data_IF_477826186618
#
_entry.id   IF_477826186618
#
_cell.length_a   1.000
_cell.length_b   1.000
_cell.length_c   1.000
_cell.angle_alpha   90.00
_cell.angle_beta   90.00
_cell.angle_gamma   90.00
#
_symmetry.space_group_name_H-M   'P 1'
#
loop_
_entity.id
_entity.type
_entity.pdbx_description
1 polymer ?
#
# COMPACT_ATOMS: atom_id res chain seq x y z
N UNK A 1 13.17 -11.86 -11.63
CA UNK A 1 14.31 -10.44 -11.41
C UNK A 1 15.41 -11.53 -10.86
N UNK A 2 16.36 -10.97 -11.63
CA UNK A 2 17.71 -11.46 -10.80
C UNK A 2 18.00 -11.32 -9.51
N UNK A 3 18.31 -11.71 -8.32
CA UNK A 3 19.07 -11.28 -7.43
C UNK A 3 19.98 -10.26 -6.71
N UNK A 4 20.48 -10.23 -8.00
CA UNK A 4 21.53 -8.83 -7.73
C UNK A 4 21.00 -7.48 -7.82
N UNK A 5 19.82 -7.13 -8.28
CA UNK A 5 19.25 -5.59 -8.25
C UNK A 5 18.80 -5.55 -7.27
N UNK A 6 18.26 -6.22 -5.91
CA UNK A 6 17.61 -5.63 -4.76
C UNK A 6 19.01 -5.32 -3.73
N UNK A 7 18.56 -4.06 -3.36
CA UNK A 7 19.38 -3.58 -1.88
C UNK A 7 18.68 -3.92 -0.81
N UNK A 8 19.69 -4.54 -0.33
CA UNK A 8 19.64 -4.92 1.33
C UNK A 8 19.90 -4.19 2.16
N UNK A 9 19.45 -3.90 3.28
CA UNK A 9 19.32 -3.17 4.55
C UNK A 9 19.00 -3.98 5.73
N UNK A 10 19.71 -3.79 7.11
CA UNK A 10 19.74 -4.80 7.85
C UNK A 10 20.33 -4.31 9.53
N UNK A 11 19.44 -4.60 10.17
CA UNK A 11 19.05 -4.27 12.00
C UNK A 11 20.14 -4.93 12.78
N UNK A 12 20.47 -6.42 12.02
CA UNK A 12 20.69 -7.42 13.02
C UNK A 12 19.07 -8.44 13.37
N UNK A 13 18.66 -7.22 14.23
CA UNK A 13 16.64 -7.89 14.02
C UNK A 13 16.17 -8.79 13.41
N UNK A 14 16.38 -7.66 11.93
CA UNK A 14 15.34 -7.77 10.75
C UNK A 14 16.40 -7.46 9.62
N UNK A 15 16.07 -8.16 8.47
CA UNK A 15 16.63 -7.79 6.79
C UNK A 15 15.72 -7.30 6.38
N UNK A 16 15.82 -6.40 4.91
CA UNK A 16 14.94 -5.69 4.14
C UNK A 16 15.51 -5.75 3.31
N UNK A 17 14.36 -6.57 1.79
CA UNK A 17 15.12 -6.29 0.28
C UNK A 17 14.60 -5.30 -0.37
N UNK A 18 15.19 -4.29 -1.05
CA UNK A 18 14.04 -3.16 -1.39
C UNK A 18 14.45 -3.34 -3.55
N UNK A 19 13.40 -3.19 -4.16
CA UNK A 19 13.73 -3.56 -5.47
C UNK A 19 13.70 -1.60 -6.00
N UNK A 20 14.52 -1.40 -6.53
CA UNK A 20 14.87 0.24 -6.93
C UNK A 20 13.45 0.17 -8.02
N UNK A 21 13.33 -0.55 -8.75
CA UNK A 21 11.74 -0.33 -9.87
C UNK A 21 10.74 -0.97 -8.93
N UNK A 22 9.93 0.47 -8.47
CA UNK A 22 8.99 1.06 -7.72
C UNK A 22 9.44 0.98 -6.63
N UNK A 23 10.87 1.18 -6.25
CA UNK A 23 10.98 1.39 -4.74
C UNK A 23 10.28 0.08 -3.71
N UNK A 24 9.80 -1.21 -4.42
CA UNK A 24 9.50 -1.89 -3.37
C UNK A 24 10.08 -3.03 -2.98
N UNK A 25 9.27 -2.81 -1.25
CA UNK A 25 9.93 -3.74 -0.61
C UNK A 25 9.31 -5.14 -0.81
N UNK A 26 10.53 -6.10 -1.53
CA UNK A 26 10.32 -7.12 -1.44
C UNK A 26 10.87 -8.60 -0.88
N UNK A 27 11.48 -8.24 0.25
CA UNK A 27 11.91 -9.08 1.72
C UNK A 27 11.42 -8.25 3.03
N UNK A 28 11.38 -9.13 3.67
CA UNK A 28 11.27 -8.70 5.07
C UNK A 28 11.46 -10.07 6.17
N UNK A 29 12.92 -10.10 6.76
CA UNK A 29 13.34 -11.09 7.79
C UNK A 29 13.63 -10.93 8.88
N UNK A 30 13.25 -11.77 9.83
CA UNK A 30 13.54 -11.71 10.93
C UNK A 30 15.05 -12.20 11.26
N UNK A 31 15.69 -12.42 12.54
CA UNK A 31 16.89 -13.01 12.64
C UNK A 31 17.02 -14.40 12.74
N UNK A 32 16.04 -15.03 12.35
CA UNK A 32 15.63 -16.32 12.27
C UNK A 32 15.60 -16.69 10.88
N UNK A 33 15.93 -15.83 10.15
CA UNK A 33 15.66 -15.93 8.52
C UNK A 33 14.49 -16.37 7.79
N UNK A 34 13.06 -16.07 8.65
CA UNK A 34 11.98 -16.21 8.62
C UNK A 34 11.06 -15.09 8.10
N UNK A 35 10.87 -15.54 6.22
CA UNK A 35 10.05 -14.44 5.62
C UNK A 35 8.80 -14.01 5.70
N UNK A 36 8.17 -12.75 5.69
CA UNK A 36 7.01 -12.18 6.50
C UNK A 36 6.19 -11.95 5.38
N UNK A 37 6.86 -11.79 4.23
CA UNK A 37 6.15 -10.71 2.40
C UNK A 37 6.02 -12.43 1.79
N UNK A 38 4.82 -11.95 0.75
CA UNK A 38 4.35 -12.52 -0.25
C UNK A 38 5.87 -13.01 -1.04
N UNK A 39 5.62 -14.32 -1.78
CA UNK A 39 6.99 -14.68 -2.82
C UNK A 39 7.38 -14.33 -4.16
N UNK A 40 5.80 -13.41 -4.33
CA UNK A 40 5.77 -12.81 -5.64
C UNK A 40 5.79 -13.91 -6.63
N UNK A 41 5.34 -14.92 -6.24
CA UNK A 41 5.28 -16.20 -7.36
C UNK A 41 4.36 -15.60 -9.07
N UNK A 42 4.61 -14.84 -9.95
CA UNK A 42 4.23 -14.33 -11.16
C UNK A 42 3.21 -15.29 -11.61
N UNK A 43 2.55 -16.79 -11.37
CA UNK A 43 1.27 -17.17 -11.71
C UNK A 43 0.60 -17.37 -10.69
N UNK A 44 0.59 -16.31 -9.49
CA UNK A 44 -0.64 -15.81 -8.45
C UNK A 44 -0.40 -14.38 -8.33
N UNK A 45 0.37 -13.95 -7.74
CA UNK A 45 0.69 -12.71 -8.25
C UNK A 45 2.08 -11.88 -7.88
N UNK A 46 2.63 -11.28 -8.69
CA UNK A 46 4.24 -10.81 -8.85
C UNK A 46 4.66 -9.52 -7.92
N UNK A 47 3.62 -8.87 -7.36
CA UNK A 47 4.07 -7.29 -6.70
C UNK A 47 3.90 -8.49 -4.90
N UNK A 48 5.00 -7.53 -4.05
CA UNK A 48 5.63 -8.19 -2.95
C UNK A 48 4.98 -6.61 -1.84
N UNK A 49 5.05 -5.36 -2.11
CA UNK A 49 4.61 -4.39 -1.49
C UNK A 49 4.69 -2.90 -2.49
N UNK A 50 4.04 -2.87 -3.52
CA UNK A 50 3.66 -1.67 -4.82
C UNK A 50 3.82 -0.33 -3.85
N UNK A 51 4.13 0.45 -4.45
CA UNK A 51 3.55 1.95 -4.28
C UNK A 51 2.65 2.59 -4.77
N UNK A 52 1.38 2.63 -4.63
CA UNK A 52 0.38 3.65 -5.07
C UNK A 52 0.60 5.30 -5.53
N UNK A 53 0.90 5.31 -6.46
CA UNK A 53 0.95 6.97 -7.11
C UNK A 53 0.99 7.10 -8.20
N UNK A 54 -0.01 8.65 -9.28
CA UNK A 54 -0.17 9.33 -8.15
C UNK A 54 -1.74 9.17 -7.94
N UNK A 55 -2.45 7.60 -7.63
CA UNK A 55 -3.68 7.71 -7.72
C UNK A 55 -3.96 6.05 -7.17
N UNK A 56 -4.37 5.64 -6.15
CA UNK A 56 -5.23 4.80 -5.71
C UNK A 56 -6.19 3.97 -6.48
N UNK A 57 -6.29 2.91 -6.68
CA UNK A 57 -7.49 2.32 -7.53
C UNK A 57 -7.39 2.22 -9.36
N UNK A 58 -8.55 2.03 -9.83
CA UNK A 58 -8.67 1.76 -11.14
C UNK A 58 -9.74 3.30 -11.16
N UNK A 59 -9.76 4.41 -12.62
CA UNK A 59 -10.02 5.24 -12.91
C UNK A 59 -11.26 4.25 -13.78
N UNK A 60 -12.17 5.37 -13.81
CA UNK A 60 -13.16 5.34 -15.03
C UNK A 60 -13.00 5.36 -16.48
N UNK A 61 -12.87 4.08 -17.11
CA UNK A 61 -12.28 4.21 -18.42
C UNK A 61 -10.40 4.29 -18.65
N UNK A 62 -10.23 4.12 -17.23
CA UNK A 62 -8.46 4.42 -17.24
C UNK A 62 -8.19 5.47 -17.50
N UNK A 63 -9.00 6.72 -17.33
CA UNK A 63 -8.81 8.23 -17.75
C UNK A 63 -9.55 8.78 -16.43
N UNK A 64 -8.55 10.05 -15.96
CA UNK A 64 -9.20 11.38 -15.44
C UNK A 64 -8.94 12.38 -16.08
N UNK A 65 -9.96 13.53 -15.47
CA UNK A 65 -10.32 14.77 -16.23
C UNK A 65 -9.56 15.79 -14.76
N UNK A 66 -8.92 16.79 -15.96
CA UNK A 66 -8.10 17.56 -14.92
C UNK A 66 -7.74 19.24 -15.80
N UNK A 67 -8.84 20.36 -15.07
CA UNK A 67 -9.09 21.40 -15.48
C UNK A 67 -9.62 21.33 -17.35
N UNK A 68 -10.72 20.76 -17.68
CA UNK A 68 -10.95 20.11 -19.14
C UNK A 68 -9.92 19.48 -19.93
N UNK A 69 -9.13 18.95 -19.97
CA UNK A 69 -8.25 17.90 -20.20
C UNK A 69 -8.56 16.67 -19.94
N UNK A 70 -8.12 15.92 -20.33
CA UNK A 70 -7.89 14.04 -20.45
C UNK A 70 -6.59 13.61 -20.20
N UNK A 71 -6.32 12.54 -18.98
CA UNK A 71 -5.47 12.12 -19.23
C UNK A 71 -5.41 10.58 -18.88
N UNK A 72 -5.12 9.45 -19.19
CA UNK A 72 -5.12 8.06 -18.48
C UNK A 72 -4.09 7.84 -18.17
N UNK A 73 -4.53 7.21 -16.66
CA UNK A 73 -3.76 6.34 -16.00
C UNK A 73 -3.56 4.62 -15.65
N UNK A 74 -3.02 3.93 -15.64
CA UNK A 74 -3.03 2.67 -15.47
C UNK A 74 -3.36 2.29 -14.02
N UNK A 75 -4.50 1.43 -13.74
CA UNK A 75 -4.85 1.17 -11.85
C UNK A 75 -3.43 1.39 -11.46
N UNK A 76 -3.59 2.24 -9.88
CA UNK A 76 -2.55 2.56 -9.29
C UNK A 76 -1.51 3.38 -9.33
N UNK A 77 -1.50 3.98 -10.80
CA UNK A 77 -0.72 4.68 -11.23
C UNK A 77 0.65 3.90 -11.67
N UNK A 78 1.46 5.20 -11.78
CA UNK A 78 3.08 4.59 -12.65
C UNK A 78 4.07 4.45 -11.63
N UNK A 79 4.02 4.91 -10.09
CA UNK A 79 5.29 5.13 -9.28
C UNK A 79 5.64 2.95 -9.31
N UNK A 80 4.94 2.19 -8.89
CA UNK A 80 5.05 0.73 -9.05
C UNK A 80 6.15 0.46 -10.17
N UNK A 81 6.25 0.94 -11.68
CA UNK A 81 6.49 0.51 -12.69
C UNK A 81 7.54 1.46 -13.05
N UNK A 82 7.91 2.82 -12.19
CA UNK A 82 9.51 3.28 -12.47
C UNK A 82 10.21 3.00 -11.84
N UNK A 83 11.75 3.33 -12.51
CA UNK A 83 12.50 2.91 -11.67
C UNK A 83 13.16 4.26 -11.02
N UNK A 84 13.50 3.67 -9.57
CA UNK A 84 13.78 4.83 -8.89
C UNK A 84 15.26 5.05 -8.88
N UNK A 85 15.81 6.73 -8.91
CA UNK A 85 17.34 7.15 -8.03
C UNK A 85 17.73 6.43 -7.12
N UNK A 86 18.63 6.15 -6.51
CA UNK A 86 19.08 5.58 -5.33
C UNK A 86 20.00 6.91 -4.54
N UNK A 87 19.26 7.27 -3.68
CA UNK A 87 20.31 8.65 -2.90
C UNK A 87 21.16 8.62 -1.75
N UNK A 88 20.34 7.45 -1.21
CA UNK A 88 20.97 6.72 0.15
C UNK A 88 21.17 5.67 0.37
N UNK A 89 22.39 4.85 0.58
CA UNK A 89 22.30 3.23 0.37
C UNK A 89 23.44 2.81 1.52
N UNK A 90 22.83 2.69 2.92
CA UNK A 90 23.88 2.60 4.39
C UNK A 90 22.76 0.98 5.00
N UNK A 91 23.53 0.10 6.35
CA UNK A 91 23.49 -0.77 6.45
C UNK A 91 21.48 -0.81 7.06
N UNK A 92 21.67 0.38 7.41
CA UNK A 92 19.97 0.36 8.22
C UNK A 92 18.68 1.02 7.40
N UNK A 93 19.41 1.79 6.69
CA UNK A 93 18.69 2.46 5.86
C UNK A 93 18.90 2.77 4.10
N UNK A 94 17.77 2.69 3.23
CA UNK A 94 17.96 3.27 1.85
C UNK A 94 17.19 4.45 1.64
N UNK A 95 17.34 5.35 0.80
CA UNK A 95 16.78 6.47 0.37
C UNK A 95 16.31 6.45 -0.94
N UNK A 96 15.10 6.14 -1.64
CA UNK A 96 14.86 6.38 -2.98
C UNK A 96 14.10 7.68 -3.50
N UNK A 97 14.54 7.61 -4.80
CA UNK A 97 13.86 9.16 -5.12
C UNK A 97 13.03 8.77 -7.08
N UNK A 98 12.11 9.44 -7.35
CA UNK A 98 11.58 9.48 -8.36
C UNK A 98 11.05 11.32 -8.69
N UNK A 99 11.45 11.49 -10.03
CA UNK A 99 11.12 12.80 -10.38
C UNK A 99 10.38 12.99 -11.75
N UNK A 100 9.72 13.99 -11.87
CA UNK A 100 9.08 14.12 -12.98
C UNK A 100 9.95 14.01 -14.21
N UNK A 101 9.65 13.27 -15.36
CA UNK A 101 9.95 13.02 -16.63
C UNK A 101 8.95 13.52 -17.41
N UNK A 102 9.49 13.50 -18.63
CA UNK A 102 8.74 13.51 -20.16
C UNK A 102 7.24 12.60 -20.00
N UNK A 103 8.00 10.87 -19.42
CA UNK A 103 6.68 10.51 -19.58
C UNK A 103 5.40 10.38 -18.74
N UNK A 104 5.79 10.76 -17.43
CA UNK A 104 5.04 10.87 -15.88
C UNK A 104 4.67 12.34 -16.69
N UNK A 105 5.12 13.56 -17.10
CA UNK A 105 4.20 14.53 -17.47
C UNK A 105 3.07 14.46 -18.42
N UNK A 106 3.52 13.65 -20.00
CA UNK A 106 1.96 12.83 -20.58
C UNK A 106 1.02 12.40 -19.94
N UNK A 107 1.11 11.89 -18.84
CA UNK A 107 0.05 11.31 -17.90
C UNK A 107 -0.47 11.82 -16.39
N UNK A 108 0.65 12.61 -16.44
CA UNK A 108 0.38 13.26 -15.18
C UNK A 108 1.36 15.03 -15.13
N UNK A 109 0.45 15.84 -15.34
CA UNK A 109 1.13 17.16 -15.95
C UNK A 109 1.41 18.14 -14.52
N UNK A 110 2.43 17.56 -13.81
CA UNK A 110 3.21 18.05 -12.47
C UNK A 110 4.45 18.02 -12.68
N UNK A 111 5.45 18.57 -11.73
CA UNK A 111 6.38 18.67 -11.19
C UNK A 111 6.35 17.99 -10.02
N UNK A 112 6.89 17.02 -10.09
CA UNK A 112 7.01 16.00 -8.78
C UNK A 112 7.93 15.37 -8.00
N UNK A 113 8.22 15.34 -7.32
CA UNK A 113 9.53 14.33 -6.63
C UNK A 113 9.01 13.31 -5.18
N UNK A 114 9.02 12.32 -5.47
CA UNK A 114 8.67 10.99 -5.07
C UNK A 114 9.68 10.77 -4.14
N UNK A 115 9.79 10.86 -2.75
CA UNK A 115 11.10 10.08 -2.01
C UNK A 115 10.43 9.15 -0.73
N UNK A 116 10.81 8.08 -1.24
CA UNK A 116 10.75 6.87 -0.19
C UNK A 116 11.68 6.43 0.57
N UNK A 117 12.02 6.67 1.72
CA UNK A 117 12.85 6.42 2.97
C UNK A 117 12.67 5.13 4.04
N UNK A 118 13.16 3.80 3.74
CA UNK A 118 13.12 2.60 4.49
C UNK A 118 14.25 3.06 5.53
N UNK A 119 13.95 2.29 6.21
CA UNK A 119 14.91 2.61 7.73
C UNK A 119 14.30 1.17 8.55
N UNK A 120 15.43 0.14 9.08
CA UNK A 120 15.13 -0.59 10.19
C UNK A 120 15.63 0.02 11.63
N UNK A 121 15.03 -0.15 12.28
CA UNK A 121 14.80 0.17 13.69
C UNK A 121 14.76 -0.85 14.50
N UNK A 122 15.29 -1.71 15.31
CA UNK A 122 15.43 -2.67 15.44
C UNK A 122 14.38 -3.75 15.02
N UNK A 123 13.22 -4.49 16.02
CA UNK A 123 12.20 -5.02 15.16
C UNK A 123 11.17 -4.47 14.17
N UNK A 124 11.42 -3.18 14.05
CA UNK A 124 10.75 -2.28 13.08
C UNK A 124 11.01 -1.65 12.12
N UNK A 125 10.60 -1.99 10.67
CA UNK A 125 11.15 -1.08 9.58
C UNK A 125 9.88 -0.18 9.51
N UNK A 126 10.53 1.01 9.10
CA UNK A 126 9.77 2.57 8.82
C UNK A 126 9.86 2.36 7.66
N UNK A 127 9.17 2.64 6.82
CA UNK A 127 8.89 3.01 4.91
C UNK A 127 8.06 4.62 5.43
N UNK A 128 8.80 5.60 5.49
CA UNK A 128 8.66 6.82 4.98
C UNK A 128 8.59 7.74 3.45
N UNK A 129 7.42 8.39 3.31
CA UNK A 129 7.48 8.72 1.85
C UNK A 129 7.01 10.35 1.66
N UNK A 130 7.93 10.85 1.37
CA UNK A 130 7.51 12.51 0.36
C UNK A 130 7.13 12.84 -0.52
N UNK A 131 5.87 13.19 -0.70
CA UNK A 131 5.13 13.70 -2.27
C UNK A 131 5.30 14.76 -2.50
N UNK A 132 6.42 15.42 -2.63
CA UNK A 132 7.42 17.18 -3.58
C UNK A 132 6.29 17.31 -4.18
N UNK A 133 5.52 18.66 -4.29
CA UNK A 133 5.31 19.41 -5.48
C UNK A 133 6.29 20.63 -5.76
N UNK A 134 7.41 20.18 -7.02
CA UNK A 134 8.38 21.41 -7.95
C UNK A 134 7.62 22.37 -8.43
N UNK A 135 6.12 22.10 -8.65
CA UNK A 135 5.74 22.87 -9.97
C UNK A 135 5.22 24.34 -9.13
N UNK A 136 4.41 25.31 -10.06
CA UNK A 136 3.83 26.43 -9.33
C UNK A 136 2.50 25.95 -9.15
N UNK A 137 1.85 25.52 -9.34
CA UNK A 137 0.75 24.94 -9.33
C UNK A 137 0.24 23.97 -7.95
N UNK A 138 -1.19 24.15 -7.21
CA UNK A 138 -1.43 22.83 -6.57
C UNK A 138 -1.71 21.41 -7.28
N UNK A 139 -0.86 20.54 -6.63
CA UNK A 139 -0.62 19.34 -7.77
C UNK A 139 -1.66 18.32 -7.00
N UNK A 140 -2.84 17.72 -7.22
CA UNK A 140 -3.73 16.76 -6.65
C UNK A 140 -3.07 15.62 -6.91
N UNK A 141 -3.07 14.15 -5.83
CA UNK A 141 -2.23 13.30 -5.86
C UNK A 141 -3.41 12.23 -5.28
N UNK A 142 -3.54 11.04 -5.29
CA UNK A 142 -3.34 10.24 -4.14
C UNK A 142 -2.65 8.88 -3.83
N UNK A 143 -2.29 8.62 -2.44
CA UNK A 143 -1.05 8.04 -2.06
C UNK A 143 -1.14 6.64 -1.86
N UNK A 144 -0.51 5.23 -1.91
CA UNK A 144 -0.85 4.45 -0.54
C UNK A 144 -0.10 2.96 -0.95
N UNK A 145 0.26 2.84 0.22
CA UNK A 145 0.89 0.89 0.78
C UNK A 145 0.56 0.24 0.37
N UNK A 146 0.77 -0.85 -0.27
CA UNK A 146 0.00 -2.04 -0.82
C UNK A 146 1.03 -3.29 -0.41
N UNK A 147 1.24 -3.78 0.83
CA UNK A 147 2.35 -4.51 1.17
C UNK A 147 1.31 -6.34 1.53
N UNK A 148 1.77 -7.30 0.93
CA UNK A 148 1.47 -8.15 0.97
C UNK A 148 2.51 -9.07 2.30
N UNK A 149 1.49 -9.27 2.85
CA UNK A 149 2.41 -10.54 3.95
C UNK A 149 1.58 -11.99 3.73
N UNK A 150 3.13 -12.74 4.12
CA UNK A 150 2.91 -14.81 3.96
C UNK A 150 1.17 -14.60 5.15
N UNK A 151 0.59 -15.83 4.40
CA UNK A 151 -0.50 -16.24 4.97
C UNK A 151 -0.85 -17.50 4.46
N UNK A 152 -0.41 -18.42 5.44
CA UNK A 152 -0.13 -18.43 7.31
C UNK A 152 1.23 -17.54 7.49
N UNK A 153 1.74 -16.49 8.41
CA UNK A 153 3.19 -16.02 8.63
C UNK A 153 3.64 -17.14 8.93
N UNK A 154 5.13 -17.04 8.81
CA UNK A 154 6.37 -18.55 9.11
C UNK A 154 6.29 -18.52 10.55
N UNK A 155 6.02 -19.90 11.03
CA UNK A 155 6.24 -20.75 12.45
C UNK A 155 4.54 -20.01 13.01
N UNK A 156 3.57 -19.38 12.51
CA UNK A 156 2.06 -19.13 12.82
C UNK A 156 1.37 -20.32 12.45
N UNK A 157 1.48 -21.31 12.56
CA UNK A 157 0.42 -22.12 12.39
C UNK A 157 -0.15 -22.17 10.92
N UNK A 158 -1.87 -23.02 11.36
CA UNK A 158 -2.72 -22.93 9.91
C UNK A 158 -2.88 -21.12 9.47
N UNK A 159 -3.55 -21.30 8.29
CA UNK A 159 -4.29 -19.74 7.91
C UNK A 159 -5.66 -19.84 8.85
N UNK A 160 -6.08 -20.38 9.42
CA UNK A 160 -7.76 -20.42 9.84
C UNK A 160 -6.76 -19.79 11.39
N UNK A 161 -6.01 -19.84 11.81
CA UNK A 161 -5.76 -19.62 13.62
C UNK A 161 -5.25 -18.06 13.40
N UNK A 162 -4.98 -17.30 12.17
CA UNK A 162 -5.20 -15.86 11.92
C UNK A 162 -6.00 -15.13 12.00
N UNK A 163 -5.71 -13.83 12.62
CA UNK A 163 -6.82 -13.05 12.79
C UNK A 163 -6.38 -11.43 12.87
N UNK A 164 -7.33 -10.68 11.89
CA UNK A 164 -6.88 -9.53 11.93
C UNK A 164 -7.34 -8.96 13.13
N UNK A 165 -6.92 -7.99 13.77
CA UNK A 165 -7.05 -6.90 15.11
C UNK A 165 -7.11 -5.48 14.76
N UNK A 166 -7.66 -4.46 14.62
CA UNK A 166 -7.83 -3.23 14.48
C UNK A 166 -7.51 -2.63 15.98
N UNK A 167 -6.45 -1.58 16.18
CA UNK A 167 -6.12 -0.83 17.55
C UNK A 167 -7.37 -0.57 18.00
N UNK A 168 -8.57 0.14 17.06
CA UNK A 168 -10.07 0.52 17.76
C UNK A 168 -10.90 -0.48 17.06
N UNK A 169 -12.65 0.15 17.73
CA UNK A 169 -13.53 -0.34 16.92
C UNK A 169 -14.08 -0.09 15.32
N UNK A 170 -13.91 -0.87 14.68
CA UNK A 170 -14.76 -0.49 13.25
C UNK A 170 -16.14 -0.97 12.84
N UNK A 171 -16.60 -0.08 13.46
CA UNK A 171 -18.66 -0.52 13.41
C UNK A 171 -18.93 -0.10 11.55
N UNK A 172 -18.66 0.69 11.22
CA UNK A 172 -18.77 1.14 10.09
C UNK A 172 -18.78 0.22 8.75
N UNK A 173 -19.39 0.95 8.13
CA UNK A 173 -19.73 0.27 6.92
C UNK A 173 -19.26 0.06 5.65
N UNK A 174 -17.76 -0.87 4.99
CA UNK A 174 -17.21 -0.84 4.13
C UNK A 174 -17.63 -1.22 2.44
N UNK A 175 -16.84 -0.51 1.94
CA UNK A 175 -16.86 -0.47 0.45
C UNK A 175 -16.43 -2.22 -0.15
N UNK A 176 -16.75 -1.91 -1.75
CA UNK A 176 -16.20 -2.86 -2.00
C UNK A 176 -16.16 -2.44 -4.25
N UNK A 177 -15.07 -3.05 -4.31
CA UNK A 177 -15.00 -2.64 -6.16
C UNK A 177 -15.97 -3.44 -6.73
N UNK A 178 -15.93 -3.48 -8.22
CA UNK A 178 -16.62 -3.98 -9.39
C UNK A 178 -15.59 -4.96 -9.93
N UNK A 179 -15.13 -6.22 -9.69
CA UNK A 179 -14.63 -6.84 -10.17
C UNK A 179 -13.57 -6.96 -11.19
N UNK A 180 -14.75 -6.22 -12.45
CA UNK A 180 -14.31 -6.40 -14.05
C UNK A 180 -13.29 -4.82 -14.69
N UNK A 181 -14.19 -3.72 -14.04
CA UNK A 181 -14.07 -2.66 -13.66
C UNK A 181 -13.11 -2.22 -12.76
N UNK A 182 -12.86 -2.25 -11.95
CA UNK A 182 -11.89 -2.47 -10.56
C UNK A 182 -12.58 -0.79 -9.79
N UNK A 183 -13.71 -0.23 -10.43
CA UNK A 183 -14.25 0.85 -9.78
C UNK A 183 -15.10 0.45 -8.18
N UNK A 184 -15.47 1.91 -7.25
CA UNK A 184 -15.56 1.78 -6.55
C UNK A 184 -17.34 1.32 -6.16
N UNK A 185 -17.66 0.50 -5.84
CA UNK A 185 -19.87 0.47 -6.08
C UNK A 185 -20.09 0.84 -5.39
N UNK A 186 -20.81 1.50 -5.19
CA UNK A 186 -22.33 2.86 -4.49
C UNK A 186 -22.62 2.49 -3.53
N UNK A 187 -23.02 1.28 -3.15
CA UNK A 187 -23.14 0.18 -1.94
C UNK A 187 -22.14 -0.08 -0.99
N UNK A 188 -22.48 0.34 -0.40
CA UNK A 188 -21.99 -0.09 1.23
C UNK A 188 -22.75 -1.86 1.67
N UNK A 189 -21.38 -2.06 2.37
CA UNK A 189 -21.70 -3.92 2.91
C UNK A 189 -21.17 -3.92 4.61
N UNK A 190 -22.14 -4.73 4.71
CA UNK A 190 -21.71 -4.91 6.53
C UNK A 190 -19.91 -5.10 6.42
N UNK A 191 -19.07 -4.49 7.62
CA UNK A 191 -18.17 -5.24 7.86
C UNK A 191 -18.21 -6.51 8.53
N UNK A 192 -17.18 -7.18 8.30
CA UNK A 192 -16.69 -8.62 8.87
C UNK A 192 -16.12 -8.57 10.50
N UNK A 193 -16.04 -7.17 10.68
CA UNK A 193 -15.29 -6.97 11.93
C UNK A 193 -16.52 -7.10 13.11
N UNK A 194 -16.41 -7.66 14.17
CA UNK A 194 -17.10 -7.90 15.59
C UNK A 194 -16.10 -6.89 16.68
N UNK A 195 -16.73 -6.51 17.15
CA UNK A 195 -15.89 -5.24 17.92
C UNK A 195 -14.43 -4.61 17.39
N UNK A 196 -13.66 -4.95 17.50
CA UNK A 196 -12.24 -5.04 16.73
C UNK A 196 -11.59 -6.22 16.26
N UNK A 197 -11.81 -6.81 15.59
CA UNK A 197 -11.46 -8.48 15.23
C UNK A 197 -12.48 -8.57 13.64
N UNK A 198 -11.67 -9.32 13.16
CA UNK A 198 -12.25 -10.75 12.65
C UNK A 198 -11.07 -11.66 12.00
N UNK A 199 -11.54 -12.88 11.98
CA UNK A 199 -10.76 -13.70 11.18
C UNK A 199 -11.27 -13.84 9.43
N UNK A 200 -9.75 -13.93 8.67
CA UNK A 200 -9.70 -13.17 7.41
C UNK A 200 -10.36 -14.73 6.76
N UNK A 201 -11.01 -15.25 5.50
CA UNK A 201 -11.33 -16.40 5.06
C UNK A 201 -11.77 -16.21 3.70
N UNK A 202 -11.38 -16.92 2.93
CA UNK A 202 -11.40 -16.52 1.48
C UNK A 202 -12.71 -16.30 0.73
N UNK A 203 -13.48 -17.01 1.43
CA UNK A 203 -14.90 -16.11 0.85
C UNK A 203 -14.95 -14.46 1.03
N UNK A 204 -14.41 -14.25 2.05
CA UNK A 204 -14.15 -12.63 1.98
C UNK A 204 -13.54 -11.68 1.12
N UNK A 205 -13.04 -12.57 0.69
CA UNK A 205 -12.38 -11.87 -0.59
C UNK A 205 -12.61 -11.79 -2.34
N UNK A 206 -14.11 -13.32 -2.60
CA UNK A 206 -14.38 -13.81 -3.58
C UNK A 206 -14.80 -12.28 -4.41
N UNK A 207 -15.48 -11.17 -3.86
CA UNK A 207 -16.07 -10.37 -4.46
C UNK A 207 -15.27 -8.78 -4.07
N UNK A 208 -13.34 -8.87 -3.99
CA UNK A 208 -12.48 -8.40 -4.01
C UNK A 208 -12.46 -7.83 -3.03
N UNK A 209 -11.52 -6.55 -2.39
CA UNK A 209 -10.89 -5.88 -1.26
C UNK A 209 -11.76 -5.30 -0.57
N UNK A 210 -11.93 -5.64 1.21
CA UNK A 210 -12.93 -4.84 1.93
C UNK A 210 -11.85 -4.06 2.15
N UNK A 211 -13.13 -2.72 2.20
CA UNK A 211 -12.20 -1.08 1.91
C UNK A 211 -13.02 -0.25 2.94
N UNK A 212 -12.37 -0.09 4.00
CA UNK A 212 -12.52 1.14 5.05
C UNK A 212 -12.35 2.32 4.36
N UNK A 213 -13.55 3.24 4.01
CA UNK A 213 -12.82 4.65 3.60
C UNK A 213 -13.30 5.56 4.36
N UNK A 214 -13.17 5.37 5.70
CA UNK A 214 -13.09 6.23 7.07
C UNK A 214 -12.79 4.81 7.91
N UNK A 215 -11.52 4.95 8.17
CA UNK A 215 -10.51 4.01 9.35
C UNK A 215 -10.78 4.94 11.06
N UNK A 216 -11.04 4.24 11.64
CA UNK A 216 -10.85 4.93 13.26
C UNK A 216 -9.20 4.46 13.90
N UNK A 217 -8.87 2.93 13.82
CA UNK A 217 -7.76 2.59 13.97
C UNK A 217 -6.22 3.47 12.81
N UNK A 218 -5.26 3.10 13.71
CA UNK A 218 -3.97 3.72 13.16
C UNK A 218 -3.26 2.20 13.08
N UNK A 219 -3.34 1.42 14.08
CA UNK A 219 -2.65 0.23 13.55
C UNK A 219 -3.52 -1.12 13.28
N UNK A 220 -3.21 -1.92 12.72
CA UNK A 220 -4.15 -3.60 12.38
C UNK A 220 -2.78 -4.38 12.46
N UNK A 221 -2.98 -5.16 13.09
CA UNK A 221 -2.41 -6.64 13.41
C UNK A 221 -2.68 -7.74 12.55
N UNK A 222 -2.03 -8.34 12.21
CA UNK A 222 -2.16 -9.82 11.67
C UNK A 222 -1.51 -11.09 12.33
N UNK A 223 -2.18 -12.25 12.11
CA UNK A 223 -1.45 -13.17 13.15
C UNK A 223 -2.10 -13.94 13.66
N UNK A 224 -1.84 -14.91 14.14
CA UNK A 224 -2.55 -16.04 15.06
C UNK A 224 -2.49 -15.08 16.77
N UNK A 225 -2.84 -15.92 17.76
CA UNK A 225 -2.88 -15.95 18.97
C UNK A 225 -1.47 -15.95 19.45
N UNK A 226 -1.31 -17.39 19.16
CA UNK A 226 0.25 -18.23 19.48
C UNK A 226 1.37 -17.85 18.19
N UNK A 227 2.21 -17.27 18.46
CA UNK A 227 3.18 -17.63 16.88
C UNK A 227 3.10 -16.09 16.77
N UNK A 228 4.21 -15.95 15.56
CA UNK A 228 4.34 -13.92 15.34
C UNK A 228 3.61 -13.80 14.61
N UNK A 229 3.42 -12.09 14.23
CA UNK A 229 2.24 -11.65 14.33
C UNK A 229 2.91 -10.30 13.59
N UNK A 230 2.46 -9.65 12.59
CA UNK A 230 2.61 -8.62 12.07
C UNK A 230 1.51 -7.08 12.21
N UNK A 231 2.28 -6.00 13.03
CA UNK A 231 1.97 -5.32 13.11
C UNK A 231 2.08 -4.10 12.01
N UNK A 232 0.79 -3.32 11.50
CA UNK A 232 1.02 -2.34 10.24
C UNK A 232 0.23 -1.23 11.07
N UNK A 233 1.51 -0.07 11.21
CA UNK A 233 0.95 1.23 12.02
C UNK A 233 0.74 2.54 10.98
N UNK A 234 -0.05 2.95 10.17
CA UNK A 234 -0.15 4.42 9.66
C UNK A 234 -0.72 5.11 10.04
N UNK A 235 0.08 6.20 10.56
CA UNK A 235 -0.61 7.56 11.66
C UNK A 235 -1.50 8.36 11.10
N UNK A 236 -0.94 8.58 9.53
CA UNK A 236 -1.78 9.71 9.02
C UNK A 236 -2.55 9.53 7.66
N UNK A 237 -3.05 8.19 7.46
CA UNK A 237 -3.50 7.37 6.60
C UNK A 237 -5.32 7.12 6.69
N UNK A 238 -6.16 7.65 6.40
CA UNK A 238 -7.69 7.57 6.29
C UNK A 238 -8.20 6.64 6.11
N UNK A 239 -7.58 5.80 5.80
CA UNK A 239 -8.63 4.45 4.43
C UNK A 239 -7.62 3.28 4.40
N UNK A 240 -8.35 2.39 4.23
CA UNK A 240 -7.77 0.83 4.03
C UNK A 240 -8.09 0.08 3.44
N UNK A 241 -7.56 -0.60 2.58
CA UNK A 241 -7.72 -2.10 2.16
C UNK A 241 -7.34 -3.14 2.39
N UNK A 242 -8.03 -4.39 2.67
CA UNK A 242 -7.45 -5.56 3.24
C UNK A 242 -8.20 -6.19 1.75
N UNK A 243 -7.23 -7.49 1.22
CA UNK A 243 -6.74 -7.93 -0.16
C UNK A 243 -6.33 -9.12 -0.17
N UNK A 244 -7.20 -10.31 -1.06
CA UNK A 244 -6.43 -11.32 -1.08
C UNK A 244 -6.77 -11.72 -2.23
N UNK A 245 -5.83 -12.28 -3.20
CA UNK A 245 -6.26 -13.18 -4.56
C UNK A 245 -6.64 -14.57 -4.16
N UNK A 246 -7.98 -14.89 -4.73
CA UNK A 246 -8.70 -15.96 -4.35
C UNK A 246 -7.57 -17.13 -4.36
N UNK A 247 -7.34 -18.32 -3.52
CA UNK A 247 -6.56 -19.02 -3.14
C UNK A 247 -5.10 -19.05 -3.35
N UNK A 248 -4.23 -17.53 -3.05
CA UNK A 248 -3.49 -17.23 -2.53
C UNK A 248 -2.51 -17.56 -1.24
N UNK A 249 -1.23 -17.56 -1.14
CA UNK A 249 -0.81 -17.53 0.54
C UNK A 249 -0.30 -16.36 0.64
N UNK A 250 -1.07 -14.87 0.30
CA UNK A 250 -0.41 -13.79 1.03
C UNK A 250 -2.12 -12.93 1.76
N UNK A 251 -2.13 -12.04 2.11
CA UNK A 251 -2.81 -10.94 2.92
C UNK A 251 -2.38 -9.53 2.29
N UNK A 252 -3.04 -8.72 1.92
CA UNK A 252 -2.59 -7.37 1.83
C UNK A 252 -3.27 -6.67 2.73
N UNK A 253 -2.73 -5.60 3.71
CA UNK A 253 -2.76 -4.72 4.68
C UNK A 253 -2.44 -3.49 4.24
N UNK A 254 -3.20 -2.70 3.67
CA UNK A 254 -3.13 -1.81 2.31
C UNK A 254 -3.33 -0.31 3.23
N UNK A 255 -2.86 0.39 3.97
CA UNK A 255 -3.10 2.06 4.16
C UNK A 255 -2.97 3.02 3.02
N UNK A 256 -4.17 3.51 2.66
CA UNK A 256 -4.35 4.82 1.85
C UNK A 256 -4.59 6.10 1.96
N UNK A 257 -4.59 6.83 0.91
CA UNK A 257 -4.86 8.56 0.95
C UNK A 257 -5.42 8.46 -0.30
N UNK A 258 -6.81 7.89 -0.63
CA UNK A 258 -7.45 7.92 -1.36
C UNK A 258 -8.34 6.25 -1.87
N UNK A 259 -8.91 6.64 -3.13
CA UNK A 259 -9.27 4.94 -3.60
C UNK A 259 -9.53 5.28 -4.75
N UNK A 260 -10.59 3.86 -5.28
CA UNK A 260 -10.61 3.90 -7.00
C UNK A 260 -12.03 4.92 -7.12
N UNK A 261 -12.04 5.05 -8.44
CA UNK A 261 -13.27 6.03 -8.68
C UNK A 261 -14.38 5.26 -8.01
N UNK A 262 -15.25 6.04 -8.04
CA UNK A 262 -16.93 5.64 -7.88
C UNK A 262 -17.32 5.21 -9.29
N UNK A 263 -18.50 4.13 -9.75
CA UNK A 263 -18.52 4.04 -10.49
C UNK A 263 -19.45 4.83 -10.96
N UNK A 264 -19.41 5.67 -12.09
CA UNK A 264 -20.44 7.01 -12.76
C UNK A 264 -19.31 8.33 -12.15
N UNK A 265 -18.12 8.12 -11.69
CA UNK A 265 -17.59 9.70 -11.43
C UNK A 265 -17.28 9.63 -13.03
N UNK A 266 -17.68 11.56 -13.13
CA UNK A 266 -17.20 11.98 -14.12
C UNK A 266 -16.34 13.26 -13.93
N UNK A 267 -16.26 13.89 -12.49
CA UNK A 267 -15.87 14.81 -12.02
C UNK A 267 -14.31 15.60 -12.72
N UNK A 268 -14.06 16.63 -12.19
CA UNK A 268 -12.62 16.36 -12.13
C UNK A 268 -11.51 16.01 -11.08
N UNK A 269 -10.27 15.43 -11.58
CA UNK A 269 -9.53 14.74 -10.41
C UNK A 269 -9.55 15.16 -9.08
N UNK A 270 -9.65 16.54 -8.99
CA UNK A 270 -9.49 17.38 -7.58
C UNK A 270 -10.57 16.97 -6.73
N UNK A 271 -11.74 16.80 -7.35
CA UNK A 271 -13.07 16.46 -7.06
C UNK A 271 -13.42 14.62 -6.52
N UNK A 272 -12.18 13.77 -7.06
CA UNK A 272 -12.51 12.46 -6.48
C UNK A 272 -12.30 12.24 -5.14
N UNK A 273 -12.82 11.47 -4.62
CA UNK A 273 -12.86 11.04 -3.06
C UNK A 273 -11.47 10.55 -2.66
N UNK A 274 -10.73 11.47 -1.79
CA UNK A 274 -9.63 10.70 -1.26
C UNK A 274 -8.34 11.54 -1.52
N UNK A 275 -8.83 12.68 -3.07
CA UNK A 275 -7.47 12.96 -3.45
C UNK A 275 -7.09 14.34 -2.33
N UNK A 276 -5.95 14.70 -2.59
CA UNK A 276 -5.41 15.64 -1.41
C UNK A 276 -4.64 16.29 -2.57
N UNK A 277 -3.91 18.11 -1.99
CA UNK A 277 -3.48 18.59 -3.04
C UNK A 277 -2.51 18.99 -2.04
N UNK A 278 -1.20 19.48 -2.61
CA UNK A 278 -0.02 19.72 -2.48
C UNK A 278 -0.14 21.28 -2.81
N UNK A 279 0.43 22.57 -1.86
CA UNK A 279 0.74 23.74 -2.61
C UNK A 279 2.10 23.49 -2.96
N UNK A 280 2.10 24.69 -4.22
CA UNK A 280 3.46 24.77 -4.93
C UNK A 280 4.27 24.84 -3.53
N UNK A 281 5.76 24.33 -4.02
CA UNK A 281 7.11 24.15 -3.45
C UNK A 281 7.45 23.47 -1.92
N UNK A 282 5.63 22.57 -1.78
CA UNK A 282 5.46 22.06 -0.20
C UNK A 282 5.55 20.32 -0.27
N UNK A 283 5.75 19.87 0.74
CA UNK A 283 6.10 18.76 0.94
C UNK A 283 4.86 17.90 1.33
N UNK A 284 4.30 17.04 1.35
CA UNK A 284 3.02 15.88 2.35
C UNK A 284 3.59 14.86 2.59
N UNK A 285 3.71 14.34 3.59
CA UNK A 285 4.46 12.84 4.25
C UNK A 285 3.40 12.09 5.04
N UNK A 286 3.85 10.73 4.28
CA UNK A 286 3.34 9.57 4.97
C UNK A 286 4.16 8.59 5.58
N UNK A 287 3.98 7.92 6.81
CA UNK A 287 4.57 6.96 7.26
C UNK A 287 3.48 5.42 7.47
N UNK A 288 4.49 4.47 7.24
CA UNK A 288 4.29 2.97 7.23
C UNK A 288 5.23 2.36 8.09
N UNK A 289 4.73 2.05 9.28
CA UNK A 289 5.90 1.16 10.24
C UNK A 289 5.29 -0.29 10.15
N UNK A 290 6.09 -1.33 9.76
CA UNK A 290 5.84 -2.47 9.84
C UNK A 290 6.80 -3.30 11.26
N UNK A 291 6.05 -4.11 12.02
CA UNK A 291 6.77 -4.57 13.74
C UNK A 291 6.70 -5.71 13.15
N UNK A 292 7.55 -6.48 13.63
CA UNK A 292 7.20 -8.14 13.90
C UNK A 292 7.01 -8.35 14.89
N UNK A 293 5.83 -8.76 16.17
CA UNK A 293 5.80 -9.26 17.29
C UNK A 293 5.82 -10.66 17.06
N UNK A 294 6.44 -10.63 18.34
CA UNK A 294 6.62 -12.36 18.94
C UNK A 294 5.12 -12.83 18.84
N UNK A 295 4.97 -14.08 19.82
CA UNK A 295 3.84 -14.84 19.89
C UNK A 295 3.86 -14.98 21.44
N UNK A 296 2.55 -14.51 21.48
CA UNK A 296 2.64 -14.86 23.02
C UNK A 296 2.56 -15.86 23.97
#
# INVERSE_FOLDING_TARGET
MSDSELISISSGDLTARINPLGAELCSLRDSQGREFMNDGNPEVWSGHAPLLFPIVGGLNGGRYRLGGKEYALPRHGFARHSRFEVLIAEAERVMFSLGASEETRAVYPFEFKLNVNFRLIEKKLVVGVGVQNCGEVPMPFSFGFHPAFAWPLPGAGAKEDHKIVFSESEPQQIRRVDRETGLLLNDRKHTPVKGNSFVPRAELFEADALIWDKLNSRTVTFGPRSGPRVAVKCPALPMLGIWQKPGADFLCIEPWQGIADPVGFEGDFREKPGVISVPAGQTNFFEMHVVILPGE
#
